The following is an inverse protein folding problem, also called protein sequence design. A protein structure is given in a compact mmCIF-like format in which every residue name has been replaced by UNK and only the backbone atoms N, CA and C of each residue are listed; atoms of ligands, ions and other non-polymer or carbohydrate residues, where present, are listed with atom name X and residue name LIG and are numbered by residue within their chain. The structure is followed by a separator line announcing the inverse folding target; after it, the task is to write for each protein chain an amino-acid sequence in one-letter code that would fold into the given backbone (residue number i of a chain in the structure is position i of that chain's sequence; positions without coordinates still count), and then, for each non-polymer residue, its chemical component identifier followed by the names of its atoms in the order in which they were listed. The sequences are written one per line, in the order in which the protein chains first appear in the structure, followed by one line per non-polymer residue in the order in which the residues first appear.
data_IF_962675478869
#
_entry.id   IF_962675478869
#
_cell.length_a   1.000
_cell.length_b   1.000
_cell.length_c   1.000
_cell.angle_alpha   90.00
_cell.angle_beta   90.00
_cell.angle_gamma   90.00
#
_symmetry.space_group_name_H-M   'P 1'
#
loop_
_entity.id
_entity.type
_entity.pdbx_description
1 polymer ?
#
# COMPACT_ATOMS: atom_id res chain seq x y z
N UNK A 1 -4.63 15.98 -25.06
CA UNK A 1 -4.78 15.84 -23.14
C UNK A 1 -5.90 15.81 -22.96
N UNK A 2 -6.12 14.94 -22.50
CA UNK A 2 -7.82 13.93 -22.13
C UNK A 2 -7.94 15.12 -20.85
N UNK A 3 -9.02 15.70 -20.60
CA UNK A 3 -9.46 16.57 -19.18
C UNK A 3 -9.60 14.90 -18.47
N UNK A 4 -8.76 15.61 -17.10
CA UNK A 4 -8.70 15.01 -16.08
C UNK A 4 -10.00 14.78 -15.37
N UNK A 5 -11.51 14.03 -15.60
CA UNK A 5 -12.67 14.12 -14.80
C UNK A 5 -11.52 13.86 -13.04
N UNK A 6 -11.99 14.89 -12.26
CA UNK A 6 -11.48 13.97 -11.18
C UNK A 6 -12.59 13.19 -10.30
N UNK A 7 -12.05 12.12 -10.00
CA UNK A 7 -12.99 11.55 -8.90
C UNK A 7 -14.04 12.00 -7.93
N UNK A 8 -15.24 11.82 -7.66
CA UNK A 8 -15.51 12.56 -6.77
C UNK A 8 -15.01 12.28 -5.10
N UNK A 9 -15.30 12.61 -4.55
CA UNK A 9 -14.30 12.55 -3.14
C UNK A 9 -15.42 12.53 -1.87
N UNK A 10 -15.88 11.85 -1.18
CA UNK A 10 -16.64 11.68 -0.55
C UNK A 10 -16.24 12.42 0.91
N UNK A 11 -16.18 13.20 1.83
CA UNK A 11 -15.89 13.86 2.71
C UNK A 11 -16.37 13.23 4.10
N UNK A 12 -16.08 12.02 4.66
CA UNK A 12 -16.19 11.11 6.08
C UNK A 12 -16.47 11.91 7.55
N UNK A 13 -15.19 12.58 7.27
CA UNK A 13 -14.70 13.31 8.65
C UNK A 13 -13.69 14.37 8.52
N UNK A 14 -14.07 15.58 9.00
CA UNK A 14 -13.13 17.08 8.79
C UNK A 14 -13.13 17.69 10.03
N UNK A 15 -12.19 17.21 10.50
CA UNK A 15 -11.74 17.81 12.22
C UNK A 15 -10.45 18.30 12.19
N UNK A 16 -9.96 18.90 13.35
CA UNK A 16 -8.66 19.11 13.42
C UNK A 16 -7.63 18.07 13.96
N UNK A 17 -8.70 17.12 14.52
CA UNK A 17 -8.11 15.63 14.51
C UNK A 17 -8.58 14.51 13.65
N UNK A 18 -8.87 14.60 12.67
CA UNK A 18 -9.65 13.73 11.47
C UNK A 18 -9.52 13.99 10.34
N UNK A 19 -8.99 13.71 9.49
CA UNK A 19 -9.65 14.04 8.15
C UNK A 19 -9.89 13.06 6.99
N UNK A 20 -11.16 12.37 6.56
CA UNK A 20 -11.10 11.05 6.28
C UNK A 20 -12.25 11.40 4.62
N UNK A 21 -11.84 11.40 3.74
CA UNK A 21 -12.04 11.18 2.34
C UNK A 21 -12.36 9.98 2.10
N UNK A 22 -13.27 9.67 1.07
CA UNK A 22 -13.42 8.34 0.10
C UNK A 22 -13.86 8.70 -0.78
N UNK A 23 -13.33 7.96 -2.08
CA UNK A 23 -13.14 8.20 -3.54
C UNK A 23 -13.85 6.90 -4.41
N UNK A 24 -15.06 6.44 -3.92
CA UNK A 24 -15.38 5.19 -4.23
C UNK A 24 -14.95 4.95 -5.57
N UNK A 25 -15.30 5.37 -6.82
CA UNK A 25 -14.88 5.49 -8.17
C UNK A 25 -13.86 5.89 -9.34
N UNK A 26 -12.66 5.79 -7.95
CA UNK A 26 -10.96 6.35 -8.24
C UNK A 26 -11.13 5.56 -9.49
N UNK A 27 -10.71 4.39 -8.98
CA UNK A 27 -10.18 3.17 -10.11
C UNK A 27 -11.26 2.09 -10.77
N UNK A 28 -11.68 2.15 -12.07
CA UNK A 28 -12.02 1.26 -12.43
C UNK A 28 -11.95 -0.29 -12.25
N UNK A 29 -13.07 -1.33 -12.51
CA UNK A 29 -12.45 -2.36 -12.45
C UNK A 29 -11.62 -3.19 -13.26
N UNK A 30 -11.05 -2.78 -14.62
CA UNK A 30 -10.18 -3.30 -15.21
C UNK A 30 -8.71 -2.42 -14.84
N UNK A 31 -8.76 -1.09 -14.25
CA UNK A 31 -7.68 -0.79 -14.38
C UNK A 31 -7.09 -1.42 -13.09
N UNK A 32 -8.04 -1.83 -11.84
CA UNK A 32 -7.78 -2.62 -10.33
C UNK A 32 -7.31 -4.23 -10.71
N UNK A 33 -7.64 -4.51 -11.56
CA UNK A 33 -7.53 -5.91 -11.85
C UNK A 33 -5.67 -5.94 -12.94
N UNK A 34 -5.46 -4.84 -13.63
CA UNK A 34 -4.62 -4.73 -14.14
C UNK A 34 -3.37 -4.08 -13.10
N UNK A 35 -4.02 -3.05 -12.31
CA UNK A 35 -2.60 -3.23 -11.48
C UNK A 35 -2.25 -3.90 -10.34
N UNK A 36 -3.36 -5.17 -9.95
CA UNK A 36 -3.32 -6.39 -9.14
C UNK A 36 -2.22 -7.63 -9.81
N UNK A 37 -2.22 -8.20 -10.95
CA UNK A 37 -1.87 -8.35 -11.56
C UNK A 37 -0.45 -8.11 -12.00
N UNK A 38 0.06 -6.46 -12.45
CA UNK A 38 1.37 -6.28 -12.41
C UNK A 38 1.98 -6.14 -10.99
N UNK A 39 1.84 -5.80 -10.03
CA UNK A 39 1.82 -5.44 -8.32
C UNK A 39 2.23 -6.77 -7.86
N UNK A 40 1.65 -8.31 -8.80
CA UNK A 40 2.06 -9.65 -7.94
C UNK A 40 3.31 -9.82 -8.82
N UNK A 41 3.51 -9.45 -9.87
CA UNK A 41 5.08 -9.72 -10.72
C UNK A 41 5.67 -8.70 -10.52
N UNK A 42 5.85 -7.39 -9.76
CA UNK A 42 6.64 -6.57 -10.16
C UNK A 42 7.67 -6.12 -8.77
N UNK A 43 6.70 -6.81 -7.84
CA UNK A 43 6.64 -6.54 -6.43
C UNK A 43 7.60 -7.82 -5.29
N UNK A 44 8.58 -7.23 -4.96
CA UNK A 44 9.79 -8.32 -4.48
C UNK A 44 8.86 -8.97 -2.86
N UNK A 45 7.82 -9.43 -2.80
CA UNK A 45 6.75 -9.92 -1.91
C UNK A 45 7.78 -11.09 -0.68
N UNK A 46 7.87 -10.76 0.17
CA UNK A 46 8.37 -11.24 1.42
C UNK A 46 7.42 -11.94 2.35
N UNK A 47 7.43 -13.36 2.86
CA UNK A 47 7.05 -13.85 4.41
C UNK A 47 7.64 -13.52 5.32
N UNK A 48 7.72 -12.17 6.08
CA UNK A 48 8.60 -12.19 7.14
C UNK A 48 7.84 -12.51 8.07
N UNK A 49 8.42 -12.65 9.28
CA UNK A 49 9.08 -13.38 10.57
C UNK A 49 8.87 -12.75 12.08
N UNK A 50 7.89 -12.72 12.57
CA UNK A 50 7.67 -12.45 14.19
C UNK A 50 8.07 -12.84 15.14
N UNK A 51 8.79 -12.54 16.24
CA UNK A 51 9.02 -13.74 17.68
C UNK A 51 8.08 -13.39 18.54
N UNK A 52 7.42 -14.60 18.81
CA UNK A 52 6.81 -14.21 20.22
C UNK A 52 6.47 -15.43 21.36
N UNK A 53 6.48 -15.05 22.25
CA UNK A 53 7.20 -16.00 23.63
C UNK A 53 8.39 -17.10 23.22
N UNK A 54 9.19 -16.75 22.48
CA UNK A 54 10.86 -17.20 21.97
C UNK A 54 10.68 -18.30 20.99
N UNK A 55 9.40 -17.74 19.70
CA UNK A 55 8.80 -18.53 19.27
C UNK A 55 8.74 -17.77 17.79
N UNK A 56 9.67 -18.37 16.50
CA UNK A 56 9.37 -17.84 15.88
C UNK A 56 8.27 -17.95 14.97
N UNK A 57 6.91 -17.19 14.44
CA UNK A 57 5.38 -17.04 13.51
C UNK A 57 5.84 -16.61 12.37
N UNK A 58 5.88 -17.22 10.85
CA UNK A 58 5.68 -16.13 10.18
C UNK A 58 3.85 -15.90 9.94
N UNK A 59 4.61 -14.42 9.26
CA UNK A 59 3.58 -13.62 8.98
C UNK A 59 1.77 -13.82 8.32
N UNK A 60 0.96 -14.30 8.69
CA UNK A 60 0.07 -14.48 7.52
C UNK A 60 -0.43 -14.24 6.53
N UNK A 61 0.81 -13.46 6.13
CA UNK A 61 0.59 -12.67 4.56
C UNK A 61 1.82 -12.24 3.99
N UNK A 62 2.42 -12.39 2.96
CA UNK A 62 3.35 -11.90 1.84
C UNK A 62 3.20 -9.96 2.17
N UNK A 63 4.35 -9.51 2.26
CA UNK A 63 4.54 -7.79 2.53
C UNK A 63 5.74 -7.85 1.72
N UNK A 64 5.76 -6.29 1.71
CA UNK A 64 6.74 -5.33 1.04
C UNK A 64 6.68 -4.05 1.51
N UNK A 65 7.69 -3.14 2.00
CA UNK A 65 7.72 -1.76 2.28
C UNK A 65 8.46 -1.65 1.43
N UNK A 66 8.41 -0.21 0.46
CA UNK A 66 8.79 0.46 -0.51
C UNK A 66 8.43 2.31 -0.12
N UNK A 67 9.92 2.39 -0.28
CA UNK A 67 10.04 4.05 0.74
C UNK A 67 11.26 5.07 -0.28
N UNK A 68 11.27 6.29 -0.01
CA UNK A 68 12.35 7.05 -0.73
C UNK A 68 13.30 6.47 0.53
N UNK A 69 14.72 7.08 0.54
CA UNK A 69 15.67 6.56 0.96
C UNK A 69 15.09 7.59 2.35
N UNK A 70 16.10 6.84 3.46
CA UNK A 70 15.80 7.00 4.98
C UNK A 70 13.97 6.77 5.52
N UNK A 71 13.61 6.23 4.81
CA UNK A 71 11.81 6.07 5.36
C UNK A 71 11.71 4.68 5.92
N UNK A 72 12.49 4.04 6.53
CA UNK A 72 12.34 2.84 8.15
C UNK A 72 10.97 2.76 8.05
N UNK A 73 10.71 1.34 8.30
CA UNK A 73 9.17 1.08 9.11
C UNK A 73 9.82 -0.58 9.91
N UNK A 74 9.50 0.08 11.42
CA UNK A 74 9.73 -1.25 12.17
C UNK A 74 8.17 -1.36 12.47
N UNK A 75 8.22 -3.11 12.56
CA UNK A 75 6.58 -3.77 13.08
C UNK A 75 7.15 -4.56 14.08
N UNK A 76 6.72 -4.79 15.30
CA UNK A 76 7.06 -6.14 16.33
C UNK A 76 8.21 -6.23 16.19
N UNK A 77 9.53 -5.40 16.52
CA UNK A 77 10.54 -5.23 16.29
C UNK A 77 11.39 -5.81 15.58
N UNK A 78 10.69 -6.17 14.29
CA UNK A 78 11.29 -6.20 12.81
C UNK A 78 11.10 -4.89 12.10
N UNK A 79 13.03 -4.99 11.60
CA UNK A 79 12.99 -3.46 10.76
C UNK A 79 12.30 -4.46 9.24
N UNK A 80 11.84 -3.53 8.56
CA UNK A 80 11.84 -3.58 6.80
C UNK A 80 12.90 -3.45 6.30
N UNK A 81 13.17 -4.01 5.08
CA UNK A 81 13.81 -3.68 3.89
C UNK A 81 13.11 -2.64 3.52
N UNK A 82 13.96 -1.62 3.45
CA UNK A 82 13.33 -0.67 2.46
C UNK A 82 14.01 -1.14 1.10
N UNK A 83 12.61 -0.99 -0.21
CA UNK A 83 12.53 -1.61 -1.23
C UNK A 83 12.65 -0.30 -2.10
N UNK A 84 12.72 -0.44 -3.27
CA UNK A 84 12.86 0.86 -4.04
C UNK A 84 11.16 0.53 -4.98
N UNK A 85 10.83 2.32 -5.20
CA UNK A 85 10.11 1.63 -5.83
C UNK A 85 9.44 0.96 -7.31
N UNK A 86 8.88 0.10 -6.97
CA UNK A 86 7.97 -0.76 -7.97
C UNK A 86 7.46 0.44 -9.41
N UNK A 87 7.35 0.15 -10.64
CA UNK A 87 6.97 0.86 -11.75
C UNK A 87 5.30 0.73 -11.78
N UNK A 88 4.79 -0.14 -11.26
CA UNK A 88 3.10 -0.02 -10.65
C UNK A 88 3.08 0.79 -9.72
N UNK A 89 3.79 0.67 -8.68
CA UNK A 89 3.58 0.92 -7.18
C UNK A 89 3.70 2.36 -7.61
N UNK A 90 4.62 3.07 -8.42
CA UNK A 90 5.42 4.36 -8.52
C UNK A 90 3.65 5.08 -9.11
N UNK A 91 3.38 4.27 -10.72
CA UNK A 91 2.50 4.86 -11.20
C UNK A 91 0.91 5.07 -10.38
N UNK A 92 0.75 4.25 -9.44
CA UNK A 92 -0.33 4.09 -8.13
C UNK A 92 0.28 5.52 -7.31
N UNK A 93 1.26 5.56 -6.87
CA UNK A 93 1.61 6.78 -6.42
C UNK A 93 1.49 8.16 -6.70
N UNK A 94 1.74 8.33 -8.21
CA UNK A 94 1.55 9.23 -8.93
C UNK A 94 0.20 9.89 -8.87
N UNK A 95 -0.88 9.17 -8.88
CA UNK A 95 -2.16 9.04 -9.03
C UNK A 95 -2.66 9.17 -8.13
N UNK A 96 -2.19 8.81 -6.62
CA UNK A 96 -2.65 9.00 -5.31
C UNK A 96 -2.22 10.88 -4.80
N UNK A 97 -1.16 10.78 -5.53
CA UNK A 97 -0.53 12.66 -5.42
C UNK A 97 -1.66 13.34 -6.08
N UNK A 98 -2.38 12.83 -6.97
CA UNK A 98 -2.97 14.14 -8.22
C UNK A 98 -4.29 13.81 -7.35
N UNK A 99 -4.69 12.73 -6.76
CA UNK A 99 -6.16 12.78 -6.20
C UNK A 99 -6.05 13.54 -4.92
N UNK A 100 -5.17 13.08 -4.34
CA UNK A 100 -5.22 13.88 -2.95
C UNK A 100 -4.16 15.18 -2.87
N UNK A 101 -3.75 15.47 -3.39
CA UNK A 101 -2.54 16.78 -3.53
C UNK A 101 -1.67 16.49 -1.89
N UNK A 102 -1.52 15.15 -1.95
CA UNK A 102 -0.34 14.77 -0.86
C UNK A 102 0.72 14.41 -0.92
N UNK A 103 2.39 14.34 -1.28
CA UNK A 103 3.10 13.31 -1.30
C UNK A 103 3.40 12.50 -0.80
N UNK A 104 3.23 11.00 -1.22
CA UNK A 104 3.42 10.00 -0.42
C UNK A 104 5.10 9.80 -0.51
N UNK A 105 5.48 9.27 0.78
CA UNK A 105 6.95 8.64 0.56
C UNK A 105 6.86 7.43 1.01
N UNK A 106 6.74 6.61 1.43
CA UNK A 106 6.11 5.35 1.84
C UNK A 106 5.10 4.71 1.31
N UNK A 107 5.06 3.24 1.30
CA UNK A 107 3.58 2.31 1.09
C UNK A 107 4.38 0.92 1.88
N UNK A 108 3.55 0.52 2.21
CA UNK A 108 3.39 -0.92 2.93
C UNK A 108 2.54 -2.11 2.38
N UNK A 109 2.93 -2.50 1.71
CA UNK A 109 1.87 -3.27 0.95
C UNK A 109 1.65 -5.20 1.49
N UNK A 110 0.50 -5.25 1.24
CA UNK A 110 0.31 -6.75 1.88
C UNK A 110 -0.66 -7.37 0.93
N UNK A 111 -0.42 -9.04 0.80
CA UNK A 111 -0.89 -9.43 -0.32
C UNK A 111 -1.08 -11.07 0.48
N UNK A 112 -2.51 -11.22 0.40
CA UNK A 112 -3.23 -12.19 1.44
C UNK A 112 -3.90 -13.30 0.26
N UNK A 113 -3.02 -14.51 0.14
CA UNK A 113 -2.84 -15.19 -0.65
C UNK A 113 -4.09 -16.15 -1.07
N UNK A 114 -4.79 -15.97 0.31
CA UNK A 114 -6.10 -17.21 0.28
C UNK A 114 -6.82 -16.17 1.86
N UNK A 115 -8.02 -17.20 1.98
CA UNK A 115 -9.05 -17.15 3.05
C UNK A 115 -8.30 -17.48 4.62
N UNK A 116 -6.98 -17.87 4.49
CA UNK A 116 -5.86 -18.13 5.24
C UNK A 116 -5.25 -17.15 6.02
N UNK A 117 -4.76 -16.16 5.12
CA UNK A 117 -4.17 -15.02 5.32
C UNK A 117 -4.70 -14.02 5.86
N UNK A 118 -4.19 -13.08 6.88
CA UNK A 118 -5.11 -12.10 7.44
C UNK A 118 -3.98 -11.07 8.15
N UNK A 119 -4.65 -9.71 8.80
CA UNK A 119 -4.23 -8.88 9.28
C UNK A 119 -4.21 -9.31 10.59
N UNK A 120 -3.55 -9.70 11.68
CA UNK A 120 -3.92 -10.08 12.88
C UNK A 120 -3.63 -8.91 14.06
#
# INVERSE_FOLDING_TARGET
MQALIQPEQLVIADSPKLQLRHAPTWVDPATATLWLEQLQQDVPWKQESIQLYGKRHPLPRLTCWMADPGCGYRYSGLDNVVEPWSPTAQRIREQLVELSGWGFNSLLLNLYRDGRDAMG
#
